data_IF_801692691856
#
_entry.id   IF_801692691856
#
_cell.length_a   1.000
_cell.length_b   1.000
_cell.length_c   1.000
_cell.angle_alpha   90.00
_cell.angle_beta   90.00
_cell.angle_gamma   90.00
#
_symmetry.space_group_name_H-M   'P 1'
#
loop_
_entity.id
_entity.type
_entity.pdbx_description
1 polymer ?
#
# COMPACT_ATOMS: atom_id res chain seq x y z
N UNK A 1 -3.04 -19.25 -26.48
CA UNK A 1 -3.37 -19.50 -24.92
C UNK A 1 -2.31 -18.88 -24.51
N UNK A 2 -1.15 -18.54 -24.51
CA UNK A 2 0.09 -18.07 -24.57
C UNK A 2 0.70 -16.27 -24.28
N UNK A 3 -0.51 -15.92 -25.34
CA UNK A 3 -0.40 -14.71 -25.74
C UNK A 3 -1.39 -13.71 -24.78
N UNK A 4 -2.45 -14.55 -24.52
CA UNK A 4 -3.60 -14.34 -23.44
C UNK A 4 -3.18 -14.23 -21.94
N UNK A 5 -2.43 -15.43 -21.28
CA UNK A 5 -1.56 -15.80 -20.46
C UNK A 5 -0.42 -14.45 -20.03
N UNK A 6 -0.01 -13.85 -21.07
CA UNK A 6 0.98 -12.78 -20.97
C UNK A 6 0.66 -11.45 -20.78
N UNK A 7 -0.52 -11.50 -21.78
CA UNK A 7 -1.45 -10.22 -21.88
C UNK A 7 -2.03 -9.72 -20.15
N UNK A 8 -2.67 -10.78 -19.21
CA UNK A 8 -2.62 -11.05 -17.97
C UNK A 8 -1.34 -10.86 -17.17
N UNK A 9 -0.37 -11.69 -17.30
CA UNK A 9 0.75 -11.33 -16.56
C UNK A 9 1.39 -9.96 -16.87
N UNK A 10 1.63 -9.09 -17.48
CA UNK A 10 1.87 -8.12 -17.67
C UNK A 10 0.96 -6.61 -17.40
N UNK A 11 -0.03 -6.90 -17.76
CA UNK A 11 -1.54 -6.31 -17.97
C UNK A 11 -2.02 -5.79 -16.18
N UNK A 12 -1.51 -7.20 -15.84
CA UNK A 12 -3.06 -6.72 -14.15
C UNK A 12 -1.94 -5.93 -13.65
N UNK A 13 -0.71 -5.81 -13.15
CA UNK A 13 -0.28 -4.63 -12.47
C UNK A 13 -0.38 -2.89 -12.79
N UNK A 14 -0.73 -2.65 -14.44
CA UNK A 14 -0.83 -1.21 -14.69
C UNK A 14 -2.28 -1.20 -14.64
N UNK A 15 -3.09 -1.97 -14.80
CA UNK A 15 -4.43 -2.17 -14.35
C UNK A 15 -5.01 -1.80 -13.10
N UNK A 16 -4.70 -2.70 -12.40
CA UNK A 16 -4.94 -2.65 -10.46
C UNK A 16 -4.27 -1.31 -10.00
N UNK A 17 -3.10 -1.33 -10.32
CA UNK A 17 -2.63 0.13 -10.15
C UNK A 17 -3.08 1.25 -10.30
N UNK A 18 -3.62 1.46 -12.10
CA UNK A 18 -3.80 2.72 -12.53
C UNK A 18 -5.21 2.95 -12.08
N UNK A 19 -6.39 1.75 -11.78
CA UNK A 19 -7.59 1.74 -11.72
C UNK A 19 -7.72 1.84 -10.21
N UNK A 20 -6.77 1.35 -9.19
CA UNK A 20 -6.95 2.26 -7.67
C UNK A 20 -6.73 3.61 -7.49
N UNK A 21 -5.95 4.13 -8.28
CA UNK A 21 -5.91 5.63 -8.54
C UNK A 21 -7.05 6.30 -8.85
N UNK A 22 -7.19 5.86 -10.42
CA UNK A 22 -8.64 6.96 -10.94
C UNK A 22 -10.09 6.24 -9.95
N UNK A 23 -10.34 5.33 -9.41
CA UNK A 23 -11.14 5.28 -8.09
C UNK A 23 -10.98 5.84 -7.10
N UNK A 24 -9.84 5.97 -6.44
CA UNK A 24 -9.19 6.77 -5.25
C UNK A 24 -9.66 8.30 -5.84
N UNK A 25 -9.46 8.75 -6.46
CA UNK A 25 -9.48 10.46 -7.12
C UNK A 25 -10.68 10.59 -7.29
N UNK A 26 -11.70 9.40 -8.11
CA UNK A 26 -13.06 9.71 -8.24
C UNK A 26 -13.78 9.86 -6.87
N UNK A 27 -13.54 8.83 -6.14
CA UNK A 27 -14.27 8.50 -4.91
C UNK A 27 -13.93 10.04 -3.93
N UNK A 28 -12.60 10.54 -4.10
CA UNK A 28 -12.05 11.50 -3.14
C UNK A 28 -13.10 13.06 -3.56
N UNK A 29 -13.24 12.87 -5.33
CA UNK A 29 -14.10 14.00 -5.68
C UNK A 29 -15.74 13.62 -5.39
N UNK A 30 -16.19 12.87 -4.99
CA UNK A 30 -17.30 12.56 -4.33
C UNK A 30 -17.47 12.72 -2.93
N UNK A 31 -16.85 13.12 -2.37
CA UNK A 31 -16.97 13.29 -0.64
C UNK A 31 -17.10 11.92 -0.24
N UNK A 32 -16.02 10.83 -0.49
CA UNK A 32 -16.02 9.64 0.19
C UNK A 32 -14.84 9.76 1.10
N UNK A 33 -15.31 9.30 2.46
CA UNK A 33 -14.38 9.67 3.98
C UNK A 33 -12.74 9.04 3.14
N UNK A 34 -11.94 10.02 3.50
CA UNK A 34 -10.54 9.54 3.14
C UNK A 34 -10.07 8.17 4.38
N UNK A 35 -9.89 8.35 5.10
CA UNK A 35 -9.98 7.37 6.15
C UNK A 35 -10.55 5.55 5.68
N UNK A 36 -11.26 5.50 4.60
CA UNK A 36 -11.82 4.13 4.73
C UNK A 36 -11.25 3.73 2.99
N UNK A 37 -10.98 5.06 2.73
CA UNK A 37 -10.46 4.40 1.30
C UNK A 37 -9.34 3.63 0.53
N UNK A 38 -8.20 3.56 1.17
CA UNK A 38 -7.31 3.10 1.17
C UNK A 38 -7.45 1.25 1.08
N UNK A 39 -8.15 0.98 2.63
CA UNK A 39 -8.72 -0.22 2.90
C UNK A 39 -9.12 -0.76 2.29
N UNK A 40 -10.50 -0.54 1.17
CA UNK A 40 -11.23 -0.23 0.47
C UNK A 40 -10.79 -0.58 -0.85
N UNK A 41 -9.84 0.00 -1.23
CA UNK A 41 -8.81 -0.35 -2.43
C UNK A 41 -8.48 -1.34 -2.15
N UNK A 42 -7.48 -1.58 -0.95
CA UNK A 42 -6.57 -2.75 -1.04
C UNK A 42 -7.31 -4.20 -0.78
N UNK A 43 -8.56 -4.06 -0.51
CA UNK A 43 -9.54 -5.50 0.00
C UNK A 43 -9.89 -5.79 -2.11
N UNK A 44 -10.05 -4.79 -2.55
CA UNK A 44 -10.45 -4.79 -3.73
C UNK A 44 -9.25 -5.30 -4.80
N UNK A 45 -8.32 -4.84 -4.42
CA UNK A 45 -6.90 -5.14 -5.46
C UNK A 45 -6.72 -6.73 -5.03
N UNK A 46 -6.32 -6.63 -3.89
CA UNK A 46 -6.44 -8.59 -3.22
C UNK A 46 -7.34 -9.43 -3.84
N UNK A 47 -8.51 -8.94 -3.86
CA UNK A 47 -10.00 -9.74 -4.38
C UNK A 47 -9.26 -10.24 -6.28
N UNK A 48 -9.04 -8.96 -6.96
CA UNK A 48 -8.34 -8.77 -8.20
C UNK A 48 -7.38 -10.42 -8.56
N UNK A 49 -6.54 -9.89 -7.17
CA UNK A 49 -5.57 -10.72 -7.68
C UNK A 49 -5.46 -12.24 -7.14
N UNK A 50 -6.65 -12.43 -6.63
CA UNK A 50 -7.11 -13.61 -6.08
C UNK A 50 -7.83 -14.76 -7.04
N UNK A 51 -8.55 -13.72 -8.07
CA UNK A 51 -9.44 -14.35 -8.84
C UNK A 51 -8.09 -14.92 -10.18
N UNK A 52 -7.71 -13.77 -10.16
CA UNK A 52 -6.39 -13.85 -10.99
C UNK A 52 -5.38 -15.08 -10.97
N UNK A 53 -5.14 -15.20 -9.97
CA UNK A 53 -4.19 -16.47 -9.36
C UNK A 53 -4.89 -18.00 -9.46
N UNK A 54 -6.59 -17.67 -9.62
CA UNK A 54 -7.06 -19.11 -10.06
C UNK A 54 -7.39 -19.16 -11.80
N UNK A 55 -6.94 -18.21 -12.44
CA UNK A 55 -7.36 -18.58 -13.62
C UNK A 55 -5.68 -18.45 -13.95
N UNK A 56 -4.73 -17.76 -13.94
CA UNK A 56 -3.25 -17.89 -14.58
C UNK A 56 -2.30 -17.97 -13.24
N UNK A 57 -2.08 -18.77 -12.43
CA UNK A 57 -1.10 -19.37 -11.09
C UNK A 57 0.00 -18.89 -12.10
N UNK A 58 1.09 -18.83 -11.26
CA UNK A 58 2.42 -18.47 -11.74
C UNK A 58 3.24 -19.51 -10.82
N UNK A 59 2.61 -19.87 -9.55
CA UNK A 59 2.74 -21.07 -9.15
C UNK A 59 1.75 -21.59 -8.56
N UNK A 60 1.53 -23.31 -9.50
CA UNK A 60 0.31 -24.15 -9.26
C UNK A 60 0.13 -24.52 -7.66
N UNK A 61 1.12 -24.88 -7.53
CA UNK A 61 1.14 -25.75 -5.84
C UNK A 61 0.57 -24.41 -4.58
N UNK A 62 0.31 -23.04 -5.03
CA UNK A 62 -0.07 -22.05 -4.32
C UNK A 62 -1.67 -22.29 -4.01
N UNK A 63 -2.23 -22.95 -4.95
CA UNK A 63 -3.95 -23.04 -5.31
C UNK A 63 -3.88 -24.22 -3.92
N UNK A 64 -3.30 -25.21 -3.92
CA UNK A 64 -3.27 -26.12 -3.00
C UNK A 64 -3.31 -25.77 -1.54
N UNK A 65 -5.11 -25.77 -1.02
CA UNK A 65 -4.78 -25.64 0.25
C UNK A 65 -3.54 -26.57 1.15
N UNK A 66 -2.97 -25.83 2.45
CA UNK A 66 -2.16 -26.58 2.76
C UNK A 66 -2.17 -26.94 4.64
N UNK A 67 -4.12 -26.95 5.06
CA UNK A 67 -4.67 -27.43 5.82
C UNK A 67 -4.05 -25.96 6.89
N UNK A 68 -3.20 -24.54 6.40
CA UNK A 68 -2.95 -23.69 7.29
C UNK A 68 -3.79 -22.70 7.08
N UNK A 69 -4.52 -22.75 6.32
CA UNK A 69 -6.05 -21.23 5.92
C UNK A 69 -6.08 -20.50 6.98
N UNK A 70 -6.41 -21.48 8.45
CA UNK A 70 -6.77 -21.15 9.93
C UNK A 70 -5.46 -19.98 9.91
N UNK A 71 -4.47 -20.53 10.58
CA UNK A 71 -2.99 -19.80 10.89
C UNK A 71 -2.84 -18.95 10.05
N UNK A 72 -3.10 -18.70 9.00
CA UNK A 72 -2.54 -17.65 7.81
C UNK A 72 -3.50 -16.30 8.01
N UNK A 73 -4.94 -16.88 8.27
CA UNK A 73 -6.19 -16.01 8.69
C UNK A 73 -5.51 -15.42 9.75
N UNK A 74 -5.27 -15.86 11.44
CA UNK A 74 -5.16 -15.76 12.04
C UNK A 74 -3.79 -14.71 12.03
N UNK A 75 -2.59 -15.19 11.35
CA UNK A 75 -1.12 -14.42 11.23
C UNK A 75 -1.65 -13.05 10.52
N UNK A 76 -2.63 -12.98 9.59
CA UNK A 76 -2.74 -12.12 8.39
C UNK A 76 -3.73 -10.78 9.83
N UNK A 77 -4.58 -11.11 10.59
CA UNK A 77 -5.20 -10.46 11.41
C UNK A 77 -4.53 -9.62 12.12
N UNK A 78 -3.95 -10.35 12.89
CA UNK A 78 -2.91 -10.50 13.96
C UNK A 78 -1.85 -8.90 13.24
N UNK A 79 -1.72 -9.68 12.04
CA UNK A 79 0.11 -8.51 11.41
C UNK A 79 -0.99 -6.96 11.20
N UNK A 80 -1.97 -6.99 10.89
CA UNK A 80 -2.63 -6.16 9.61
C UNK A 80 -3.32 -5.65 11.06
N UNK A 81 -3.86 -5.90 11.71
CA UNK A 81 -5.12 -5.31 12.64
C UNK A 81 -4.19 -4.92 13.52
N UNK A 82 -3.40 -6.00 14.52
CA UNK A 82 -3.19 -5.31 15.65
C UNK A 82 -1.75 -4.99 15.64
N UNK A 83 -0.90 -5.42 14.83
CA UNK A 83 0.68 -4.48 15.02
C UNK A 83 0.91 -3.43 13.53
N UNK A 84 -0.39 -3.73 12.56
CA UNK A 84 0.14 -2.24 11.44
C UNK A 84 -0.76 -1.43 11.87
N UNK A 85 -2.07 -1.40 12.18
CA UNK A 85 -3.06 -0.25 12.91
C UNK A 85 -2.16 0.30 13.56
N UNK A 86 -2.09 -0.67 14.83
CA UNK A 86 -1.53 0.37 16.06
C UNK A 86 -0.12 0.99 16.08
N UNK A 87 0.71 0.05 15.72
CA UNK A 87 2.16 1.16 15.22
C UNK A 87 1.72 1.85 14.55
N UNK A 88 0.68 2.12 13.23
CA UNK A 88 0.97 3.12 11.95
C UNK A 88 0.12 4.06 12.81
N UNK A 89 -0.94 3.80 13.79
CA UNK A 89 -1.56 5.10 14.41
C UNK A 89 -1.05 6.09 15.53
N UNK A 90 0.17 5.74 16.22
CA UNK A 90 1.37 5.84 17.25
C UNK A 90 2.06 6.42 16.29
N UNK A 91 2.74 6.02 15.22
CA UNK A 91 3.78 6.74 13.64
C UNK A 91 2.75 7.89 13.56
N UNK A 92 1.88 8.12 12.84
CA UNK A 92 0.87 8.96 12.44
C UNK A 92 1.08 10.26 13.33
N UNK A 93 0.52 9.73 14.32
CA UNK A 93 0.31 10.93 15.24
C UNK A 93 1.18 11.32 15.76
N UNK A 94 2.35 10.79 16.16
CA UNK A 94 3.87 11.26 16.53
C UNK A 94 4.26 12.02 15.39
N UNK A 95 4.75 11.61 14.30
CA UNK A 95 5.30 12.27 12.96
C UNK A 95 4.48 13.15 12.52
N UNK A 96 3.44 13.26 12.07
CA UNK A 96 2.58 14.07 11.68
C UNK A 96 2.50 15.65 12.55
N UNK A 97 2.27 15.12 14.20
CA UNK A 97 2.25 16.10 15.20
C UNK A 97 3.91 16.76 15.21
N UNK A 98 5.12 16.07 14.99
CA UNK A 98 6.49 16.60 14.82
C UNK A 98 6.27 17.04 13.02
N UNK A 99 5.38 16.98 12.26
CA UNK A 99 5.90 17.58 10.97
C UNK A 99 5.38 19.02 10.91
N UNK A 100 4.15 18.75 11.93
CA UNK A 100 2.91 20.22 12.21
C UNK A 100 4.38 21.46 12.64
N UNK A 101 4.79 21.04 14.32
CA UNK A 101 5.61 21.37 14.65
C UNK A 101 6.71 22.48 13.89
N UNK A 102 7.57 21.51 13.23
CA UNK A 102 8.65 21.40 12.58
C UNK A 102 8.27 22.87 11.49
N UNK A 103 6.85 22.41 10.38
CA UNK A 103 6.26 23.55 10.09
C UNK A 103 5.64 25.08 10.27
N UNK A 104 5.36 25.16 11.45
CA UNK A 104 5.34 26.18 12.36
C UNK A 104 6.73 26.85 12.77
N UNK A 105 7.47 26.09 12.92
CA UNK A 105 8.93 26.70 13.55
C UNK A 105 9.52 27.20 12.07
N UNK A 106 9.76 27.24 10.90
CA UNK A 106 9.90 27.43 9.72
C UNK A 106 9.05 28.47 9.18
N UNK A 107 8.21 28.52 9.20
CA UNK A 107 7.00 29.34 8.60
C UNK A 107 6.41 29.03 6.98
N UNK A 108 6.65 27.80 6.75
CA UNK A 108 6.54 26.68 5.49
C UNK A 108 5.62 25.59 5.88
N UNK A 109 4.67 25.44 4.82
CA UNK A 109 4.58 23.65 4.58
C UNK A 109 5.71 22.83 4.18
N UNK A 110 6.16 21.87 4.65
CA UNK A 110 6.64 20.81 4.82
C UNK A 110 5.91 19.44 3.35
N UNK A 111 5.26 19.94 2.70
CA UNK A 111 4.08 19.30 1.81
C UNK A 111 3.51 20.30 1.07
N UNK A 112 3.87 20.11 -0.91
CA UNK A 112 3.48 20.88 -1.23
C UNK A 112 2.14 20.57 -1.76
N UNK A 113 1.11 20.81 -0.84
CA UNK A 113 -0.26 20.38 -0.43
C UNK A 113 -0.74 21.81 -2.22
N UNK A 114 0.04 23.03 -2.46
CA UNK A 114 -0.93 23.38 -3.52
C UNK A 114 -0.12 23.39 -4.97
N UNK A 115 0.16 21.97 -4.95
CA UNK A 115 0.60 21.72 -6.07
C UNK A 115 -0.62 20.93 -7.05
N UNK A 116 -0.64 20.76 -8.38
CA UNK A 116 -1.24 19.86 -8.87
C UNK A 116 -1.47 18.05 -8.41
N UNK A 117 -2.21 17.17 -8.33
CA UNK A 117 -1.97 16.30 -7.26
C UNK A 117 -0.93 15.41 -8.34
N UNK A 118 -0.41 15.46 -9.57
CA UNK A 118 -0.06 14.79 -10.94
C UNK A 118 1.50 14.45 -10.10
N UNK A 119 1.86 15.91 -9.75
CA UNK A 119 3.65 16.11 -8.92
C UNK A 119 3.46 15.58 -7.95
N UNK A 120 2.69 15.25 -7.25
CA UNK A 120 2.22 15.09 -5.82
C UNK A 120 2.66 13.26 -5.19
N UNK A 121 2.46 12.67 -6.02
CA UNK A 121 2.31 11.61 -6.81
C UNK A 121 3.86 10.60 -6.41
N UNK A 122 4.61 11.17 -7.69
CA UNK A 122 6.18 10.38 -8.01
C UNK A 122 6.35 11.36 -6.76
N UNK A 123 6.33 12.53 -6.10
CA UNK A 123 6.56 13.02 -5.19
C UNK A 123 6.73 12.26 -3.41
N UNK A 124 5.61 11.92 -3.20
CA UNK A 124 5.10 11.12 -2.40
C UNK A 124 5.67 9.81 -2.73
N UNK A 125 5.63 8.87 -3.69
CA UNK A 125 6.44 7.47 -4.03
C UNK A 125 7.85 7.39 -3.66
N UNK A 126 8.47 8.78 -3.83
CA UNK A 126 9.87 8.94 -4.08
C UNK A 126 9.84 8.96 -2.02
N UNK A 127 9.37 9.60 -1.50
CA UNK A 127 9.87 9.70 -0.54
C UNK A 127 9.91 8.34 0.29
N UNK A 128 8.42 7.80 0.38
CA UNK A 128 7.57 6.32 0.75
C UNK A 128 9.19 5.27 0.44
N UNK A 129 9.66 5.26 -0.84
CA UNK A 129 10.48 4.51 -1.29
C UNK A 129 11.43 4.78 -0.69
N UNK A 130 12.48 5.75 -0.84
CA UNK A 130 13.50 5.97 0.41
C UNK A 130 13.17 5.76 1.52
N UNK A 131 12.19 6.20 2.41
CA UNK A 131 12.44 6.26 3.88
C UNK A 131 12.25 4.23 3.76
N UNK A 132 11.77 4.22 3.44
CA UNK A 132 11.11 2.13 3.61
C UNK A 132 12.68 1.01 2.93
N UNK A 133 13.67 2.16 1.70
CA UNK A 133 14.72 1.66 1.59
C UNK A 133 15.31 1.64 3.07
N UNK A 134 15.49 2.83 3.82
CA UNK A 134 16.59 3.03 4.60
C UNK A 134 16.12 2.04 6.08
N UNK A 135 14.79 2.45 6.21
CA UNK A 135 14.16 1.59 7.38
C UNK A 135 14.48 -0.14 6.89
N UNK A 136 14.38 -0.73 6.01
CA UNK A 136 14.84 -2.44 5.76
C UNK A 136 16.48 -2.06 5.93
N UNK A 137 17.28 -1.34 5.27
CA UNK A 137 18.57 -1.42 5.40
C UNK A 137 19.14 -1.17 7.13
N UNK A 138 18.64 -0.38 7.30
CA UNK A 138 18.90 -0.42 8.86
C UNK A 138 18.34 -1.31 9.92
N UNK A 139 17.64 -2.07 9.17
CA UNK A 139 17.32 -3.50 10.05
C UNK A 139 18.07 -4.59 9.71
N UNK A 140 18.59 -4.84 8.69
CA UNK A 140 19.84 -5.47 8.30
C UNK A 140 21.07 -5.36 8.63
N UNK A 141 21.36 -3.71 9.18
CA UNK A 141 22.76 -3.83 9.82
C UNK A 141 22.74 -3.84 10.86
N UNK A 142 21.50 -3.80 11.96
CA UNK A 142 20.80 -4.09 13.30
C UNK A 142 20.87 -5.59 13.77
N UNK A 143 20.89 -6.78 12.80
CA UNK A 143 20.78 -7.52 12.71
C UNK A 143 22.20 -8.57 12.68
N UNK A 144 23.16 -8.04 12.31
CA UNK A 144 24.66 -8.31 12.44
C UNK A 144 25.32 -8.04 13.76
N UNK A 145 24.80 -7.71 14.96
CA UNK A 145 24.94 -7.63 15.96
C UNK A 145 24.18 -8.49 17.37
#
# INVERSE_FOLDING_TARGET
>A
MQAIQNAITYGIFPVTFGSAFAIAIISLQQGVMPEILPAAIVLRVAGIVAIVERVNPYVREWNESKNDTKMDLLHMIVSMVLLKKGLETIFITVLFSAAIRVSDFLGFSLWPAQWPLLPQLPAAMLLVGFMEYWFIRSTHLAAIH
#
